data_IF_454141634321
#
_entry.id   IF_454141634321
#
_cell.length_a   1.000
_cell.length_b   1.000
_cell.length_c   1.000
_cell.angle_alpha   90.00
_cell.angle_beta   90.00
_cell.angle_gamma   90.00
#
_symmetry.space_group_name_H-M   'P 1'
#
loop_
_entity.id
_entity.type
_entity.pdbx_description
1 polymer ?
#
# COMPACT_ATOMS: atom_id res chain seq x y z
N UNK A 1 -2.50 -17.12 -3.31
CA UNK A 1 -1.83 -16.02 -3.78
C UNK A 1 -1.05 -15.63 -2.77
N UNK A 2 -0.01 -15.76 -3.04
CA UNK A 2 1.72 -16.06 -1.61
C UNK A 2 2.05 -14.07 -1.90
N UNK A 3 2.07 -13.27 -0.48
CA UNK A 3 2.65 -12.46 -0.48
C UNK A 3 4.16 -13.00 -0.67
N UNK A 4 5.15 -11.90 -1.30
CA UNK A 4 5.83 -11.79 -1.70
C UNK A 4 6.66 -10.32 -0.97
N UNK A 5 7.86 -10.22 0.06
CA UNK A 5 8.38 -9.33 0.21
C UNK A 5 9.25 -8.78 -0.56
N UNK A 6 10.19 -7.61 -0.33
CA UNK A 6 11.04 -7.33 -1.57
C UNK A 6 11.82 -6.14 -0.11
N UNK A 7 13.37 -6.94 0.10
CA UNK A 7 14.43 -6.47 0.60
C UNK A 7 14.99 -5.74 -0.19
N UNK A 8 15.73 -4.59 0.35
CA UNK A 8 16.72 -3.53 -0.41
C UNK A 8 17.98 -3.05 0.73
N UNK A 9 18.99 -3.90 1.00
CA UNK A 9 19.91 -3.41 1.21
C UNK A 9 20.46 -2.01 0.52
N UNK A 10 20.50 -1.33 0.65
CA UNK A 10 21.47 0.21 0.20
C UNK A 10 22.92 0.76 0.79
N UNK A 11 23.56 1.45 0.17
CA UNK A 11 24.18 2.62 0.94
C UNK A 11 24.03 3.83 1.06
N UNK A 12 24.10 4.71 2.06
CA UNK A 12 23.30 6.10 2.47
C UNK A 12 24.25 6.87 0.70
N UNK A 13 25.46 6.73 0.63
CA UNK A 13 25.66 7.44 -0.62
C UNK A 13 25.53 7.49 -2.01
N UNK A 14 24.34 6.03 -2.31
CA UNK A 14 24.35 5.58 -3.56
C UNK A 14 22.64 6.30 -3.97
N UNK A 15 22.37 7.29 -3.24
CA UNK A 15 21.19 7.61 -3.65
C UNK A 15 21.46 8.99 -4.98
N UNK A 16 21.22 8.13 -6.19
CA UNK A 16 21.30 9.15 -7.33
C UNK A 16 20.03 9.24 -7.60
N UNK A 17 20.25 11.48 -7.49
CA UNK A 17 19.12 12.25 -8.30
C UNK A 17 17.93 12.00 -6.58
N UNK A 18 18.77 12.18 -5.53
CA UNK A 18 17.66 12.20 -4.17
C UNK A 18 16.82 10.99 -3.86
N UNK A 19 16.74 9.93 -4.34
CA UNK A 19 16.19 8.65 -4.04
C UNK A 19 16.80 7.69 -4.61
N UNK A 20 16.40 6.26 -3.91
CA UNK A 20 17.01 5.33 -4.24
C UNK A 20 15.69 4.43 -4.78
N UNK A 21 15.88 3.27 -6.05
CA UNK A 21 14.72 2.47 -6.51
C UNK A 21 15.20 1.12 -6.48
N UNK A 22 14.77 0.23 -6.17
CA UNK A 22 14.78 -1.03 -6.17
C UNK A 22 14.73 -1.60 -7.40
N UNK A 23 15.46 -2.93 -7.66
CA UNK A 23 14.95 -3.37 -9.01
C UNK A 23 13.59 -3.93 -9.14
N UNK A 24 12.73 -4.20 -10.28
CA UNK A 24 11.33 -5.12 -9.95
C UNK A 24 11.55 -6.30 -9.42
N UNK A 25 10.09 -6.56 -8.79
CA UNK A 25 10.20 -8.03 -7.86
C UNK A 25 8.54 -8.30 -8.63
N UNK A 26 7.91 -9.06 -7.64
CA UNK A 26 6.93 -9.54 -8.58
C UNK A 26 5.49 -9.88 -7.04
N UNK A 27 4.56 -9.96 -7.24
CA UNK A 27 3.64 -10.12 -6.03
C UNK A 27 2.45 -9.95 -6.51
N UNK A 28 1.72 -11.07 -6.07
CA UNK A 28 0.22 -10.90 -6.63
C UNK A 28 -0.19 -11.33 -8.16
N UNK A 29 1.27 -11.28 -8.98
CA UNK A 29 1.07 -11.41 -10.58
C UNK A 29 1.47 -10.58 -10.69
N UNK A 30 1.81 -9.22 -10.58
CA UNK A 30 2.19 -8.31 -10.74
C UNK A 30 3.68 -7.60 -10.30
N UNK A 31 4.06 -6.95 -11.35
CA UNK A 31 5.53 -6.15 -11.16
C UNK A 31 5.87 -4.77 -10.32
N UNK A 32 6.29 -4.94 -9.17
CA UNK A 32 6.41 -3.73 -8.26
C UNK A 32 7.93 -2.97 -7.98
N UNK A 33 8.09 -2.08 -8.09
CA UNK A 33 9.36 -1.31 -7.26
C UNK A 33 9.43 -0.79 -6.29
N UNK A 34 10.11 -0.85 -5.17
CA UNK A 34 9.94 -0.07 -4.28
C UNK A 34 11.19 1.16 -4.76
N UNK A 35 10.81 2.70 -4.09
CA UNK A 35 11.24 4.04 -4.27
C UNK A 35 11.41 4.77 -2.75
N UNK A 36 12.72 5.00 -2.79
CA UNK A 36 13.00 5.56 -1.41
C UNK A 36 13.31 7.19 -1.44
N UNK A 37 12.91 7.95 -0.53
CA UNK A 37 13.47 9.09 -0.71
C UNK A 37 14.17 9.34 0.95
N UNK A 38 15.67 9.03 0.76
CA UNK A 38 16.14 9.14 2.31
C UNK A 38 16.46 10.49 2.59
N UNK A 39 15.58 11.78 1.83
CA UNK A 39 15.78 13.38 2.29
C UNK A 39 14.42 13.83 2.75
N UNK A 40 13.68 12.87 2.05
CA UNK A 40 12.26 13.41 2.36
C UNK A 40 11.79 13.56 0.33
N UNK A 41 10.65 12.77 0.32
CA UNK A 41 10.24 13.52 -1.36
C UNK A 41 9.57 14.82 -0.96
N UNK A 42 10.25 15.50 -1.36
CA UNK A 42 9.67 17.81 -1.46
C UNK A 42 8.42 17.43 -1.93
N UNK A 43 8.25 16.89 -3.12
CA UNK A 43 6.71 17.44 -4.03
C UNK A 43 5.73 16.95 -3.20
N UNK A 44 5.76 15.63 -2.18
CA UNK A 44 4.98 15.33 -1.57
C UNK A 44 4.60 15.77 -0.18
N UNK A 45 5.93 16.45 0.33
CA UNK A 45 5.69 17.90 1.74
C UNK A 45 6.03 16.64 2.83
N UNK A 46 7.51 15.64 2.52
CA UNK A 46 8.34 15.22 3.22
C UNK A 46 9.40 15.49 4.01
N UNK A 47 9.94 16.40 3.95
CA UNK A 47 10.77 17.08 4.03
C UNK A 47 11.55 16.87 5.63
N UNK A 48 12.37 16.30 5.97
CA UNK A 48 12.60 16.13 7.19
C UNK A 48 11.88 14.75 7.56
N UNK A 49 11.85 13.87 6.73
CA UNK A 49 11.59 12.65 7.16
C UNK A 49 11.82 11.40 5.73
N UNK A 50 12.36 10.11 6.12
CA UNK A 50 12.32 9.23 5.15
C UNK A 50 11.03 8.98 4.45
N UNK A 51 10.84 9.25 3.36
CA UNK A 51 9.21 8.76 2.83
C UNK A 51 9.94 7.29 1.62
N UNK A 52 9.06 6.65 1.35
CA UNK A 52 8.88 5.45 1.05
C UNK A 52 7.36 5.28 0.35
N UNK A 53 7.80 4.74 -0.89
CA UNK A 53 7.13 4.79 -1.81
C UNK A 53 6.63 3.23 -2.15
N UNK A 54 5.76 2.76 -3.48
CA UNK A 54 5.74 1.43 -4.01
C UNK A 54 4.97 2.07 -5.40
N UNK A 55 5.82 1.76 -6.99
CA UNK A 55 5.01 1.80 -8.20
C UNK A 55 4.97 0.36 -8.75
N UNK A 56 3.59 0.59 -9.15
CA UNK A 56 3.54 -1.01 -10.13
C UNK A 56 3.75 -0.47 -11.60
N UNK A 57 4.31 -1.39 -12.24
CA UNK A 57 4.64 -1.57 -13.53
C UNK A 57 3.56 -1.78 -14.58
N UNK A 58 3.05 -0.10 -15.09
CA UNK A 58 1.97 0.18 -16.11
C UNK A 58 2.23 -0.93 -16.99
N UNK A 59 2.56 -1.43 -17.78
CA UNK A 59 2.52 -2.18 -18.68
C UNK A 59 1.94 -3.59 -18.08
N UNK A 60 2.16 -4.26 -16.67
CA UNK A 60 0.86 -4.91 -15.84
C UNK A 60 -0.24 -4.49 -15.93
N UNK A 61 -0.52 -3.21 -15.78
CA UNK A 61 -2.16 -2.74 -15.67
C UNK A 61 -2.93 -2.54 -17.16
N UNK A 62 -1.95 -2.66 -17.95
CA UNK A 62 -2.50 -2.54 -19.84
C UNK A 62 -2.77 -3.88 -20.43
N UNK A 63 -2.18 -5.04 -19.78
CA UNK A 63 -2.22 -6.26 -20.44
C UNK A 63 -3.83 -6.78 -20.50
N UNK A 64 -5.00 -6.25 -19.67
CA UNK A 64 -6.30 -6.30 -19.80
C UNK A 64 -6.94 -4.87 -20.28
N UNK A 65 -8.09 -5.44 -20.98
CA UNK A 65 -8.98 -4.72 -21.50
C UNK A 65 -10.27 -5.09 -21.33
N UNK A 66 -10.99 -4.29 -20.16
CA UNK A 66 -10.62 -2.54 -19.84
C UNK A 66 -9.33 -2.74 -18.74
N UNK A 67 -8.73 -0.96 -18.66
CA UNK A 67 -7.40 -1.08 -17.83
C UNK A 67 -8.03 -2.21 -16.12
N UNK A 68 -7.12 -2.66 -15.89
CA UNK A 68 -7.27 -3.44 -14.54
C UNK A 68 -7.29 -2.32 -13.55
N UNK A 69 -7.67 -2.35 -12.20
CA UNK A 69 -7.41 -1.87 -11.35
C UNK A 69 -7.46 -2.72 -10.14
N UNK A 70 -6.02 -2.34 -9.85
CA UNK A 70 -5.60 -3.65 -8.51
C UNK A 70 -5.80 -2.68 -6.91
N UNK A 71 -6.09 -3.56 -6.19
CA UNK A 71 -5.87 -2.96 -4.67
C UNK A 71 -4.68 -3.98 -3.89
N UNK A 72 -4.10 -3.21 -3.31
CA UNK A 72 -2.90 -4.30 -2.72
C UNK A 72 -3.02 -3.23 -1.09
N UNK A 73 -2.64 -3.68 0.14
CA UNK A 73 -1.95 -3.48 1.23
C UNK A 73 -0.32 -3.50 1.07
N UNK A 74 -0.24 -2.22 1.47
CA UNK A 74 1.58 -1.76 1.76
C UNK A 74 1.57 -2.06 3.26
N UNK A 75 2.69 -2.59 3.27
CA UNK A 75 4.07 -2.58 4.58
C UNK A 75 5.65 -2.52 4.13
N UNK A 76 5.93 -1.10 4.65
CA UNK A 76 7.00 -0.92 4.11
C UNK A 76 7.56 -1.48 6.36
N UNK A 77 9.04 -1.19 5.60
CA UNK A 77 9.99 -1.95 7.03
C UNK A 77 11.27 -0.69 6.49
N UNK A 78 12.01 -0.88 8.21
CA UNK A 78 13.54 0.09 8.09
C UNK A 78 14.10 -0.84 9.16
N UNK A 79 15.31 -1.58 8.68
CA UNK A 79 16.12 -2.59 9.71
C UNK A 79 16.85 -1.65 10.54
N UNK A 80 16.44 -2.22 11.45
CA UNK A 80 17.42 -1.47 12.75
C UNK A 80 18.72 -2.83 13.33
N UNK A 81 19.98 -2.18 13.01
CA UNK A 81 20.39 -3.23 13.30
C UNK A 81 20.78 -3.41 14.66
N UNK A 82 20.68 -2.16 15.58
CA UNK A 82 21.04 -2.66 17.03
C UNK A 82 20.21 -2.81 17.55
N UNK A 83 19.04 -2.75 17.27
CA UNK A 83 17.94 -3.80 17.92
C UNK A 83 17.67 -5.21 16.98
N UNK A 84 18.31 -5.28 15.99
CA UNK A 84 17.88 -6.93 14.87
C UNK A 84 16.69 -6.88 15.05
N UNK A 85 15.52 -6.17 14.44
CA UNK A 85 14.20 -5.54 14.25
C UNK A 85 13.76 -4.65 12.89
N UNK A 86 12.89 -5.18 12.58
CA UNK A 86 12.28 -3.95 11.00
C UNK A 86 11.55 -3.13 11.87
N UNK A 87 11.80 -1.53 12.12
CA UNK A 87 10.39 -0.68 11.94
C UNK A 87 9.59 -1.17 11.05
N UNK A 88 8.65 -1.21 11.19
CA UNK A 88 7.18 -1.94 10.73
C UNK A 88 6.19 -0.33 10.31
N UNK A 89 5.81 -0.26 9.44
CA UNK A 89 4.93 0.48 9.13
C UNK A 89 4.21 0.75 8.16
N UNK A 90 2.60 0.54 8.49
CA UNK A 90 1.74 0.33 7.29
C UNK A 90 0.39 1.42 7.19
N UNK A 91 -0.17 1.33 6.11
CA UNK A 91 -1.37 2.37 5.82
C UNK A 91 -2.44 1.53 6.00
N UNK A 92 -3.67 2.21 6.63
CA UNK A 92 -4.55 1.97 7.21
C UNK A 92 -5.64 0.97 5.68
N UNK A 93 -5.73 2.07 5.08
CA UNK A 93 -6.02 1.72 3.69
C UNK A 93 -5.67 0.73 2.78
N UNK A 94 -6.28 0.55 2.16
CA UNK A 94 -6.02 -0.91 0.67
C UNK A 94 -5.91 0.14 -0.55
N UNK A 95 -4.85 0.15 -0.82
CA UNK A 95 -4.74 1.18 -2.21
C UNK A 95 -4.76 1.03 -3.24
N UNK A 96 -5.67 1.96 -4.03
CA UNK A 96 -6.19 1.38 -5.31
C UNK A 96 -5.26 2.09 -6.75
N UNK A 97 -4.65 1.06 -7.20
CA UNK A 97 -3.13 1.08 -8.52
C UNK A 97 -4.60 1.05 -9.75
N UNK A 98 -4.10 1.79 -10.48
CA UNK A 98 -4.83 1.99 -12.14
C UNK A 98 -3.88 2.81 -12.96
N UNK A 99 -4.02 3.24 -13.91
CA UNK A 99 -3.57 3.68 -15.22
C UNK A 99 -2.84 4.61 -14.78
N UNK A 100 -3.90 5.82 -14.62
CA UNK A 100 -3.71 7.05 -13.57
C UNK A 100 -2.93 6.87 -13.00
N UNK A 101 -2.89 6.36 -11.75
CA UNK A 101 -2.36 6.34 -10.30
C UNK A 101 -1.76 5.29 -9.90
N UNK A 102 -0.34 4.76 -10.22
CA UNK A 102 0.39 3.50 -10.11
C UNK A 102 1.81 3.61 -8.63
N UNK A 103 1.20 4.92 -8.88
CA UNK A 103 2.42 5.08 -7.46
C UNK A 103 1.44 5.43 -5.73
N UNK A 104 1.86 5.09 -4.98
CA UNK A 104 1.58 5.02 -3.45
C UNK A 104 2.56 4.26 -2.78
N UNK A 105 2.48 5.26 -1.26
CA UNK A 105 3.42 5.27 -0.29
C UNK A 105 3.37 6.02 1.03
N UNK A 106 4.28 6.35 1.90
CA UNK A 106 3.69 6.74 3.32
C UNK A 106 4.72 7.85 3.10
N UNK A 107 4.83 9.31 3.08
CA UNK A 107 5.30 10.32 3.01
C UNK A 107 6.33 10.73 4.06
N UNK A 108 5.87 10.44 5.16
CA UNK A 108 6.88 9.92 6.54
C UNK A 108 7.01 9.07 7.54
N UNK A 109 7.88 8.33 6.72
CA UNK A 109 8.23 6.64 7.73
C UNK A 109 8.49 6.94 8.97
N UNK A 110 9.81 7.85 8.32
CA UNK A 110 11.07 7.86 9.77
C UNK A 110 11.86 8.92 9.91
N UNK A 111 11.71 9.88 10.66
CA UNK A 111 12.04 11.32 11.39
C UNK A 111 14.09 11.01 10.74
N UNK A 112 14.01 11.76 9.85
CA UNK A 112 15.49 11.69 8.66
C UNK A 112 16.60 12.11 9.99
N UNK A 113 16.35 13.01 10.76
CA UNK A 113 17.29 13.07 12.40
C UNK A 113 17.41 11.50 13.23
N UNK A 114 16.32 10.92 13.48
CA UNK A 114 16.05 9.71 13.91
C UNK A 114 16.64 8.66 12.82
N UNK A 115 16.53 8.80 11.64
CA UNK A 115 17.21 7.76 10.78
C UNK A 115 19.17 7.93 10.90
N UNK A 116 19.55 9.27 11.05
CA UNK A 116 20.80 8.90 10.34
C UNK A 116 21.32 9.27 12.02
N UNK A 117 21.07 9.58 12.95
CA UNK A 117 21.79 9.31 14.28
C UNK A 117 22.27 8.31 14.50
N UNK A 118 23.34 8.14 14.66
CA UNK A 118 24.54 6.56 14.90
C UNK A 118 23.67 5.73 15.95
N UNK A 119 23.15 6.55 16.62
CA UNK A 119 22.84 6.23 17.90
C UNK A 119 21.44 5.10 17.46
N UNK A 120 21.00 5.45 16.76
CA UNK A 120 19.90 4.54 16.63
C UNK A 120 19.97 2.99 15.50
N UNK A 121 21.29 3.08 14.82
CA UNK A 121 21.34 1.83 14.54
C UNK A 121 20.50 1.28 12.96
N UNK A 122 19.88 2.20 12.73
CA UNK A 122 19.39 2.25 11.35
C UNK A 122 20.54 2.47 10.05
N UNK A 123 21.44 3.17 10.17
CA UNK A 123 22.96 3.42 9.53
C UNK A 123 24.03 2.23 9.92
N UNK A 124 24.39 1.56 9.33
CA UNK A 124 25.56 0.54 9.47
C UNK A 124 26.29 1.87 9.18
N UNK A 125 27.88 0.59 9.08
CA UNK A 125 29.35 0.75 8.94
C UNK A 125 29.24 0.97 7.80
N UNK A 126 29.96 2.44 7.21
CA UNK A 126 30.51 2.07 5.68
C UNK A 126 28.43 2.55 5.31
N UNK A 127 28.12 3.16 5.98
CA UNK A 127 26.88 4.10 5.54
C UNK A 127 25.64 2.75 5.03
N UNK A 128 25.24 1.68 4.91
CA UNK A 128 25.10 0.83 4.54
C UNK A 128 23.50 1.23 5.40
N UNK A 129 22.34 0.75 4.42
CA UNK A 129 20.55 0.70 5.25
C UNK A 129 20.20 -0.47 4.85
N UNK A 130 19.19 -0.78 4.91
CA UNK A 130 17.85 -1.88 4.81
C UNK A 130 16.63 -0.92 5.14
N UNK A 131 16.11 -1.34 3.25
CA UNK A 131 14.11 -1.01 3.55
C UNK A 131 13.76 -2.47 2.83
N UNK A 132 12.57 -2.17 2.85
CA UNK A 132 11.66 -3.81 2.86
C UNK A 132 10.52 -2.79 2.74
N UNK A 133 9.38 -3.64 1.59
CA UNK A 133 8.35 -3.68 1.44
C UNK A 133 7.79 -5.07 0.95
N UNK A 134 6.51 -5.34 1.49
CA UNK A 134 5.30 -6.24 1.53
C UNK A 134 4.25 -5.72 0.56
N UNK A 135 3.77 -6.32 -0.39
CA UNK A 135 2.99 -5.76 -1.41
C UNK A 135 1.94 -6.99 -1.21
N UNK A 136 0.41 -7.09 -0.67
CA UNK A 136 -0.06 -7.97 -0.43
C UNK A 136 -1.23 -7.33 -1.72
N UNK A 137 -1.48 -7.88 -2.30
CA UNK A 137 -2.64 -7.60 -3.88
C UNK A 137 -3.75 -8.23 -3.43
N UNK A 138 -4.85 -7.63 -2.96
CA UNK A 138 -6.05 -8.08 -2.64
C UNK A 138 -7.05 -9.46 -3.54
N UNK A 139 -7.56 -9.66 -3.30
CA UNK A 139 -8.21 -10.86 -4.27
C UNK A 139 -9.18 -10.04 -5.13
N UNK A 140 -9.28 -10.22 -6.44
CA UNK A 140 -10.29 -9.51 -7.43
C UNK A 140 -11.57 -9.60 -6.56
N UNK A 141 -12.81 -8.86 -6.77
CA UNK A 141 -14.15 -8.46 -6.18
C UNK A 141 -14.98 -9.40 -6.79
N UNK A 142 -14.95 -10.61 -7.76
CA UNK A 142 -15.38 -11.44 -8.89
C UNK A 142 -15.40 -12.87 -7.84
N UNK A 143 -14.84 -12.79 -6.31
CA UNK A 143 -14.98 -13.83 -5.53
C UNK A 143 -15.90 -13.54 -4.33
N UNK A 144 -16.65 -12.59 -4.11
CA UNK A 144 -17.53 -12.53 -2.93
C UNK A 144 -18.45 -14.08 -2.99
N UNK A 145 -18.36 -14.96 -1.83
CA UNK A 145 -19.05 -15.92 -1.03
C UNK A 145 -20.66 -14.57 -0.79
N UNK A 146 -21.74 -14.57 -1.23
CA UNK A 146 -22.93 -13.97 -0.89
C UNK A 146 -23.85 -15.06 0.34
N UNK A 147 -23.15 -14.91 1.32
CA UNK A 147 -24.11 -15.77 2.36
C UNK A 147 -25.16 -15.14 2.54
N UNK A 148 -26.17 -15.32 1.66
CA UNK A 148 -27.61 -15.17 2.27
C UNK A 148 -28.09 -16.11 3.41
N UNK A 149 -28.28 -15.63 4.51
CA UNK A 149 -29.21 -16.17 5.54
C UNK A 149 -30.88 -16.57 5.10
N UNK A 150 -30.73 -17.47 4.42
CA UNK A 150 -32.12 -18.17 3.83
C UNK A 150 -32.30 -18.81 5.22
N UNK A 151 -32.83 -17.95 6.15
CA UNK A 151 -33.65 -18.74 7.25
C UNK A 151 -34.99 -18.69 6.60
N UNK A 152 -35.39 -20.35 5.85
CA UNK A 152 -36.73 -20.02 5.49
C UNK A 152 -37.26 -20.29 7.05
N UNK A 153 -38.27 -19.01 7.60
CA UNK A 153 -39.52 -18.46 8.41
C UNK A 153 -39.95 -19.30 7.78
N UNK A 154 -40.53 -20.52 8.02
CA UNK A 154 -42.03 -21.14 7.59
C UNK A 154 -43.51 -20.04 7.79
N UNK A 155 -43.16 -19.11 6.90
CA UNK A 155 -44.43 -17.98 6.68
C UNK A 155 -43.64 -16.29 7.35
N UNK A 156 -42.90 -16.11 6.02
CA UNK A 156 -43.20 -14.81 5.92
C UNK A 156 -44.43 -13.85 5.31
N UNK A 157 -45.10 -13.88 6.26
CA UNK A 157 -46.16 -12.66 5.65
C UNK A 157 -46.00 -11.30 6.07
N UNK A 158 -45.80 -10.70 5.19
CA UNK A 158 -45.44 -9.22 5.24
C UNK A 158 -46.06 -8.80 4.36
N UNK A 159 -47.36 -8.45 4.95
CA UNK A 159 -48.43 -7.61 4.70
C UNK A 159 -48.49 -6.05 5.40
N UNK A 160 -48.22 -4.93 4.10
CA UNK A 160 -47.98 -4.01 4.43
C UNK A 160 -49.00 -2.87 4.12
N UNK A 161 -49.84 -2.65 5.15
CA UNK A 161 -50.62 -1.92 4.88
C UNK A 161 -50.49 0.02 5.00
N UNK A 162 -50.50 0.14 3.50
CA UNK A 162 -50.05 1.99 3.64
C UNK A 162 -52.11 2.44 4.42
N UNK A 163 -51.38 2.89 5.46
CA UNK A 163 -52.90 4.28 5.49
C UNK A 163 -52.40 5.27 5.12
N UNK A 164 -53.37 6.00 5.26
CA UNK A 164 -53.68 7.21 4.14
C UNK A 164 -52.50 7.80 2.82
N UNK A 165 -52.89 7.04 1.87
CA UNK A 165 -52.80 7.35 0.72
C UNK A 165 -52.73 8.47 0.18
N UNK A 166 -54.36 9.61 0.45
CA UNK A 166 -55.16 10.22 0.33
C UNK A 166 -54.20 12.14 0.42
N UNK A 167 -53.41 11.85 1.18
CA UNK A 167 -52.80 13.02 1.58
C UNK A 167 -51.66 13.40 0.54
N UNK A 168 -51.21 12.55 -0.35
CA UNK A 168 -50.33 12.59 -1.48
C UNK A 168 -50.80 14.04 -2.41
N UNK A 169 -51.08 15.93 -1.64
CA UNK A 169 -50.98 16.45 -2.35
C UNK A 169 -50.05 16.71 -3.73
N UNK A 170 -50.00 16.36 -5.06
CA UNK A 170 -48.91 16.49 -5.77
C UNK A 170 -48.81 18.32 -6.47
N UNK A 171 -47.93 18.76 -5.67
CA UNK A 171 -47.65 20.00 -6.13
C UNK A 171 -45.77 19.90 -6.40
#
# INVERSE_FOLDING_TARGET
MGSRSAVSTINSTAFSDHKFQSRKFSSGGYKWRLIVYPKGNQKDNGSGFISMYVEIDSKSLMVFTPPTEIFAELRFFVYNKKENKYFTIQDVEVKRFNALRTVWGLVQVLPYDTFNNPENGYVFEGGQCEFGVDVIVAPSLTNWEIHSFNEKFSGPKFSWALKNFSELNVN
#
